data_IF_908555159314
#
_entry.id   IF_908555159314
#
_cell.length_a   1.000
_cell.length_b   1.000
_cell.length_c   1.000
_cell.angle_alpha   90.00
_cell.angle_beta   90.00
_cell.angle_gamma   90.00
#
_symmetry.space_group_name_H-M   'P 1'
#
loop_
_entity.id
_entity.type
_entity.pdbx_description
1 polymer ?
#
# COMPACT_ATOMS: atom_id res chain seq x y z
N UNK A 1 17.27 -6.01 12.80
CA UNK A 1 16.53 -5.92 11.88
C UNK A 1 15.01 -5.85 12.23
N UNK A 2 14.88 -5.04 11.77
CA UNK A 2 13.21 -4.31 11.50
C UNK A 2 12.27 -5.17 10.68
N UNK A 3 11.18 -5.52 11.76
CA UNK A 3 10.32 -6.51 10.96
C UNK A 3 9.41 -5.80 9.69
N UNK A 4 9.87 -6.55 8.65
CA UNK A 4 9.19 -6.29 7.39
C UNK A 4 7.88 -6.23 7.79
N UNK A 5 7.37 -5.15 7.75
CA UNK A 5 5.79 -4.67 7.67
C UNK A 5 4.82 -5.68 6.67
N UNK A 6 4.32 -6.38 6.81
CA UNK A 6 3.55 -7.06 5.28
C UNK A 6 2.17 -6.50 5.68
N UNK A 7 2.12 -5.55 4.47
CA UNK A 7 0.48 -5.25 4.36
C UNK A 7 -0.60 -6.43 3.63
N UNK A 8 -1.59 -6.62 4.15
CA UNK A 8 -2.34 -7.14 3.44
C UNK A 8 -2.87 -6.93 2.01
N UNK A 9 -3.69 -7.26 1.21
CA UNK A 9 -4.20 -6.43 -0.07
C UNK A 9 -5.40 -5.52 0.18
N UNK A 10 -6.05 -5.99 1.57
CA UNK A 10 -7.00 -5.10 1.44
C UNK A 10 -6.20 -3.44 2.46
N UNK A 11 -5.07 -3.78 2.70
CA UNK A 11 -4.30 -2.21 3.41
C UNK A 11 -3.84 -1.77 2.13
N UNK A 12 -3.30 -2.77 1.15
CA UNK A 12 -2.87 -1.96 0.07
C UNK A 12 -4.09 -1.06 -1.04
N UNK A 13 -5.04 -2.12 -1.12
CA UNK A 13 -6.16 -1.27 -1.76
C UNK A 13 -6.67 0.13 -1.09
N UNK A 14 -6.61 -0.31 0.28
CA UNK A 14 -6.67 1.17 1.25
C UNK A 14 -6.15 2.51 0.72
N UNK A 15 -4.95 2.20 0.97
CA UNK A 15 -4.14 3.00 0.72
C UNK A 15 -3.93 3.64 -0.88
N UNK A 16 -4.12 2.47 -2.18
CA UNK A 16 -4.40 3.18 -3.29
C UNK A 16 -5.75 4.27 -3.43
N UNK A 17 -6.70 4.03 -3.27
CA UNK A 17 -7.75 4.25 -2.82
C UNK A 17 -7.94 5.80 -2.33
N UNK A 18 -7.63 5.37 -1.17
CA UNK A 18 -7.26 7.07 -0.54
C UNK A 18 -6.49 7.68 -1.28
N UNK A 19 -5.27 7.66 -1.17
CA UNK A 19 -4.52 8.69 -2.38
C UNK A 19 -5.21 9.64 -2.85
N UNK A 20 -5.93 9.12 -4.05
CA UNK A 20 -6.48 10.20 -5.11
C UNK A 20 -8.02 10.75 -4.50
N UNK A 21 -8.11 10.28 -3.20
CA UNK A 21 -9.25 10.71 -2.56
C UNK A 21 -8.87 11.64 -1.67
N UNK A 22 -8.01 11.81 -1.36
CA UNK A 22 -6.77 12.70 -0.43
C UNK A 22 -6.25 13.76 -1.55
N UNK A 23 -6.21 14.00 -2.70
CA UNK A 23 -5.76 14.79 -3.87
C UNK A 23 -4.20 14.08 -3.53
N UNK A 24 -3.75 13.42 -3.40
CA UNK A 24 -2.56 12.85 -3.78
C UNK A 24 -1.33 13.24 -2.43
N UNK A 25 -2.09 13.57 -1.47
CA UNK A 25 -1.73 13.91 -0.10
C UNK A 25 -0.96 13.25 0.78
N UNK A 26 0.13 12.88 1.21
CA UNK A 26 0.22 11.60 2.01
C UNK A 26 -0.04 11.88 3.11
N UNK A 27 -0.31 13.06 3.72
CA UNK A 27 0.25 13.27 5.23
C UNK A 27 -1.64 13.06 5.49
N UNK A 28 -2.62 13.74 4.55
CA UNK A 28 -3.85 13.35 4.34
C UNK A 28 -4.36 11.62 4.85
N UNK A 29 -3.86 10.75 3.94
CA UNK A 29 -3.77 9.81 4.00
C UNK A 29 -3.57 9.08 5.14
N UNK A 30 -2.20 9.32 5.58
CA UNK A 30 -1.78 8.88 6.50
C UNK A 30 -2.36 9.11 7.87
N UNK A 31 -3.14 10.28 8.18
CA UNK A 31 -3.93 10.49 8.99
C UNK A 31 -5.30 10.37 9.13
N UNK A 32 -5.91 9.41 7.43
CA UNK A 32 -6.93 9.16 7.64
C UNK A 32 -6.65 7.15 8.10
N UNK A 33 -5.91 6.49 7.61
CA UNK A 33 -4.67 5.19 7.88
C UNK A 33 -4.85 5.48 9.49
N UNK A 34 -4.44 6.47 10.09
CA UNK A 34 -4.72 6.33 12.14
C UNK A 34 -5.85 6.40 12.08
N UNK A 35 -6.89 6.61 11.41
CA UNK A 35 -8.55 6.95 11.76
C UNK A 35 -9.19 5.71 11.87
N UNK A 36 -8.66 4.90 10.42
CA UNK A 36 -9.49 3.69 10.23
C UNK A 36 -8.77 2.63 10.81
N UNK A 37 -7.79 2.81 11.18
CA UNK A 37 -6.81 1.43 11.43
C UNK A 37 -6.35 1.32 12.88
N UNK A 38 -6.20 1.43 14.26
CA UNK A 38 -5.93 1.76 15.32
C UNK A 38 -4.59 0.67 15.57
N UNK A 39 -5.13 -0.57 15.25
CA UNK A 39 -4.23 -1.28 15.26
C UNK A 39 -3.95 -2.44 14.28
N UNK A 40 -3.06 -1.42 13.08
CA UNK A 40 -2.26 -1.45 11.48
C UNK A 40 -1.11 -0.79 11.96
N UNK A 41 0.23 -0.98 11.75
CA UNK A 41 1.28 -0.18 11.28
C UNK A 41 0.77 0.26 10.58
N UNK A 42 1.48 1.90 10.60
CA UNK A 42 1.09 2.83 10.01
C UNK A 42 2.28 3.19 8.75
N UNK A 43 1.64 2.62 7.60
CA UNK A 43 2.50 2.61 6.20
C UNK A 43 3.45 3.74 6.03
N UNK A 44 4.94 4.02 5.96
CA UNK A 44 6.31 5.20 5.33
C UNK A 44 5.30 5.75 4.24
N UNK A 45 5.71 6.79 4.06
CA UNK A 45 5.15 7.50 3.10
C UNK A 45 5.50 7.65 1.48
N UNK A 46 7.15 6.88 1.97
CA UNK A 46 7.83 6.08 0.59
C UNK A 46 7.27 4.58 0.43
N UNK A 47 6.52 3.88 1.42
CA UNK A 47 5.83 2.87 0.64
C UNK A 47 4.99 3.06 0.00
N UNK A 48 3.48 4.10 0.63
CA UNK A 48 2.93 4.67 -0.01
C UNK A 48 2.67 4.56 -1.51
N UNK A 49 3.90 6.02 -1.65
CA UNK A 49 4.42 6.16 -2.93
C UNK A 49 4.53 4.94 -3.74
N UNK A 50 5.66 4.30 -3.27
CA UNK A 50 6.12 3.21 -4.12
C UNK A 50 4.83 2.19 -4.51
N UNK A 51 3.81 2.18 -4.02
CA UNK A 51 2.30 1.24 -4.01
C UNK A 51 1.91 2.17 -5.38
N UNK A 52 1.85 3.19 -5.23
CA UNK A 52 1.12 3.98 -6.27
C UNK A 52 2.03 4.01 -7.45
N UNK A 53 2.84 4.02 -7.80
CA UNK A 53 3.79 4.31 -8.73
C UNK A 53 3.61 2.88 -9.75
N UNK A 54 3.61 1.69 -8.46
CA UNK A 54 3.11 0.50 -8.74
C UNK A 54 1.56 0.03 -9.44
N UNK A 55 0.74 0.35 -8.78
CA UNK A 55 -0.41 0.72 -9.19
C UNK A 55 -0.63 1.41 -10.84
N UNK A 56 0.01 2.76 -10.59
CA UNK A 56 -0.06 3.26 -11.60
C UNK A 56 0.55 2.76 -13.28
N UNK A 57 1.67 1.58 -13.03
CA UNK A 57 2.41 0.95 -14.18
C UNK A 57 1.69 0.18 -14.20
N UNK A 58 1.33 -0.85 -13.53
CA UNK A 58 0.40 -2.03 -13.89
C UNK A 58 -0.65 -2.46 -13.60
N UNK A 59 -1.58 -1.72 -12.78
CA UNK A 59 -2.94 -1.60 -12.44
C UNK A 59 -3.29 -2.45 -11.71
N UNK A 60 -2.03 -3.57 -10.48
CA UNK A 60 -2.90 -4.08 -9.38
C UNK A 60 -2.10 -3.34 -8.58
N UNK A 61 -2.83 -4.13 -7.32
CA UNK A 61 -2.37 -3.51 -5.69
C UNK A 61 -1.32 -4.88 -4.96
N UNK A 62 -1.96 -6.28 -5.46
CA UNK A 62 -1.10 -7.17 -5.20
C UNK A 62 -0.08 -7.21 -5.26
N UNK A 63 0.72 -8.10 -4.07
CA UNK A 63 1.94 -8.88 -4.96
C UNK A 63 1.78 -9.98 -5.82
N UNK A 64 0.81 -10.03 -6.79
CA UNK A 64 0.33 -11.34 -7.03
C UNK A 64 1.61 -11.74 -7.97
N UNK A 65 2.94 -11.74 -8.30
CA UNK A 65 3.67 -12.52 -8.74
C UNK A 65 4.92 -12.99 -8.19
N UNK A 66 4.43 -12.67 -7.10
CA UNK A 66 5.32 -14.08 -5.94
C UNK A 66 4.58 -15.42 -6.13
N UNK A 67 4.22 -15.73 -7.29
CA UNK A 67 4.01 -17.67 -7.46
C UNK A 67 4.06 -17.67 -9.01
N UNK A 68 4.90 -18.60 -9.16
CA UNK A 68 4.88 -19.13 -10.87
C UNK A 68 6.08 -18.32 -11.73
N UNK A 69 6.89 -18.07 -11.68
CA UNK A 69 7.92 -17.66 -12.80
C UNK A 69 8.70 -18.79 -12.08
N UNK A 70 9.04 -19.76 -12.24
CA UNK A 70 9.72 -20.94 -11.86
C UNK A 70 9.48 -22.23 -11.61
N UNK A 71 8.49 -23.14 -12.48
CA UNK A 71 8.85 -24.50 -12.27
C UNK A 71 8.59 -24.93 -13.65
N UNK A 72 9.84 -25.18 -13.90
CA UNK A 72 10.67 -25.88 -15.32
C UNK A 72 10.81 -27.40 -14.86
#
# INVERSE_FOLDING_TARGET
MSPIVSYSTEDRIFIVKNWYLCGENATLLLQKWSATFRNRPKPSRAMARDLIRKFERFGYVADDLKGKAGAK
#
